data_IF_503488209756
#
_entry.id   IF_503488209756
#
_cell.length_a   1.000
_cell.length_b   1.000
_cell.length_c   1.000
_cell.angle_alpha   90.00
_cell.angle_beta   90.00
_cell.angle_gamma   90.00
#
_symmetry.space_group_name_H-M   'P 1'
#
loop_
_entity.id
_entity.type
_entity.pdbx_description
1 polymer ?
#
# COMPACT_ATOMS: atom_id res chain seq x y z
N UNK A 1 12.58 -4.36 8.16
CA UNK A 1 12.83 -4.25 6.30
C UNK A 1 11.84 -2.91 5.97
N UNK A 2 10.34 -2.64 6.55
CA UNK A 2 9.98 -1.75 6.49
C UNK A 2 10.74 -0.17 6.61
N UNK A 3 11.12 -0.20 7.51
CA UNK A 3 12.32 0.51 8.33
C UNK A 3 13.21 1.04 7.27
N UNK A 4 13.89 0.10 6.52
CA UNK A 4 15.05 0.17 5.82
C UNK A 4 14.47 0.94 4.58
N UNK A 5 13.32 0.38 3.82
CA UNK A 5 12.29 0.73 3.18
C UNK A 5 12.20 2.53 2.88
N UNK A 6 11.59 2.97 3.95
CA UNK A 6 11.81 4.57 4.54
C UNK A 6 13.31 4.76 3.82
N UNK A 7 14.03 4.61 4.55
CA UNK A 7 15.41 4.93 4.05
C UNK A 7 15.60 4.97 2.33
N UNK A 8 15.20 3.91 2.17
CA UNK A 8 15.85 3.57 0.33
C UNK A 8 14.57 4.36 -0.42
N UNK A 9 13.44 4.55 -0.33
CA UNK A 9 12.80 6.02 -0.78
C UNK A 9 12.88 7.39 -0.19
N UNK A 10 14.00 7.49 0.61
CA UNK A 10 14.03 8.59 1.14
C UNK A 10 13.13 9.75 1.58
N UNK A 11 12.37 8.96 2.24
CA UNK A 11 10.84 9.44 3.42
C UNK A 11 11.64 10.20 4.38
N UNK A 12 12.60 10.94 4.36
CA UNK A 12 13.40 12.02 5.02
C UNK A 12 12.73 13.14 5.99
N UNK A 13 11.39 13.70 5.50
CA UNK A 13 10.61 14.64 5.92
C UNK A 13 9.23 14.33 6.82
N UNK A 14 8.68 15.26 7.81
CA UNK A 14 7.24 14.74 8.03
C UNK A 14 6.43 15.08 7.07
N UNK A 15 5.30 14.23 6.85
CA UNK A 15 4.20 13.88 5.98
C UNK A 15 4.75 13.04 4.83
N UNK A 16 6.39 12.84 4.27
CA UNK A 16 6.62 11.68 3.54
C UNK A 16 5.75 10.64 4.51
N UNK A 17 5.72 9.48 2.98
CA UNK A 17 5.32 8.87 3.17
C UNK A 17 5.39 7.27 2.07
N UNK A 18 5.54 6.31 2.56
CA UNK A 18 5.59 5.03 1.48
C UNK A 18 5.01 4.10 2.09
N UNK A 19 4.74 3.24 0.95
CA UNK A 19 4.09 1.77 1.23
C UNK A 19 4.85 0.63 0.24
N UNK A 20 4.77 -0.50 0.77
CA UNK A 20 5.69 -1.27 0.28
C UNK A 20 4.73 -2.78 0.32
N UNK A 21 4.41 -2.88 -1.39
CA UNK A 21 3.79 -3.98 -1.54
C UNK A 21 4.55 -5.15 -2.23
N UNK A 22 4.39 -6.13 -0.63
CA UNK A 22 4.99 -7.76 -1.31
C UNK A 22 3.74 -7.89 -0.59
N UNK A 23 4.46 -9.41 0.03
CA UNK A 23 3.46 -10.30 0.35
C UNK A 23 2.20 -9.79 0.72
N UNK A 24 2.69 -8.60 2.55
CA UNK A 24 1.44 -7.82 2.99
C UNK A 24 2.09 -6.33 2.22
N UNK A 25 1.21 -5.43 2.30
CA UNK A 25 1.24 -3.58 2.62
C UNK A 25 1.76 -3.04 3.56
N UNK A 26 2.53 -2.82 3.70
CA UNK A 26 3.00 -1.59 5.09
C UNK A 26 3.32 -0.10 4.62
N UNK A 27 2.09 0.62 5.17
CA UNK A 27 3.04 1.73 4.87
C UNK A 27 3.12 2.76 6.43
N UNK A 28 4.36 3.71 5.63
CA UNK A 28 4.90 4.09 6.71
C UNK A 28 5.32 5.65 6.62
N UNK A 29 4.86 6.37 7.80
CA UNK A 29 4.25 7.71 7.73
C UNK A 29 5.57 8.63 8.65
N UNK A 30 6.48 9.50 8.20
CA UNK A 30 7.46 9.91 8.76
C UNK A 30 7.05 11.05 9.94
N UNK A 31 7.12 10.79 10.91
CA UNK A 31 6.57 12.32 12.09
C UNK A 31 8.00 12.87 12.77
N UNK A 32 8.93 12.78 11.82
CA UNK A 32 9.96 13.38 12.50
C UNK A 32 10.17 13.55 14.17
N UNK A 33 10.63 14.26 14.82
CA UNK A 33 11.37 13.91 16.39
C UNK A 33 10.02 13.60 17.13
N UNK A 34 8.45 13.81 16.97
CA UNK A 34 7.34 13.43 17.69
C UNK A 34 6.91 11.92 17.26
N UNK A 35 6.96 11.39 19.01
CA UNK A 35 6.23 10.23 18.88
C UNK A 35 4.20 10.31 18.64
N UNK A 36 4.20 9.91 17.68
CA UNK A 36 2.51 10.86 17.83
C UNK A 36 1.67 9.12 18.01
N UNK A 37 1.03 9.07 18.97
CA UNK A 37 0.34 8.55 19.74
C UNK A 37 -1.00 8.62 18.71
N UNK A 38 -1.36 7.38 17.72
CA UNK A 38 -2.49 7.04 16.65
C UNK A 38 -4.13 6.95 17.67
N UNK A 39 -4.56 8.06 17.51
CA UNK A 39 -6.16 7.58 17.63
C UNK A 39 -6.92 7.33 17.02
N UNK A 40 -6.40 6.87 15.47
CA UNK A 40 -7.50 5.60 14.69
C UNK A 40 -6.26 4.36 13.73
N UNK A 41 -6.05 3.55 15.47
CA UNK A 41 -5.79 2.60 15.18
C UNK A 41 -4.54 2.27 14.20
N UNK A 42 -3.54 2.89 14.07
CA UNK A 42 -2.22 2.75 13.80
C UNK A 42 -1.11 2.72 14.76
N UNK A 43 -0.13 2.54 13.99
CA UNK A 43 1.48 1.88 15.11
C UNK A 43 2.02 2.92 15.11
N UNK A 44 2.36 3.63 16.43
CA UNK A 44 3.80 4.67 16.62
C UNK A 44 4.51 3.55 16.95
N UNK A 45 6.04 3.94 15.93
CA UNK A 45 7.30 3.15 16.08
C UNK A 45 8.15 4.11 15.35
N UNK A 46 9.34 3.85 15.60
CA UNK A 46 10.75 4.56 15.63
C UNK A 46 10.93 4.21 14.03
N UNK A 47 10.68 4.71 13.11
CA UNK A 47 11.74 5.20 11.54
C UNK A 47 13.10 4.81 11.27
N UNK A 48 13.96 5.51 12.41
CA UNK A 48 15.53 5.67 12.12
C UNK A 48 15.68 6.01 13.27
N UNK A 49 16.85 5.77 13.35
CA UNK A 49 18.44 6.86 14.38
C UNK A 49 19.75 6.99 13.89
N UNK A 50 19.81 8.09 13.45
CA UNK A 50 21.03 8.63 12.72
C UNK A 50 21.89 9.47 13.49
N UNK A 51 23.18 9.47 14.23
CA UNK A 51 24.23 10.23 14.30
C UNK A 51 23.27 10.71 16.11
N UNK A 52 22.54 9.62 16.60
CA UNK A 52 21.97 9.59 18.15
C UNK A 52 20.72 10.14 17.69
N UNK A 53 20.10 11.03 16.57
CA UNK A 53 18.57 11.77 16.66
C UNK A 53 17.79 10.59 16.16
N UNK A 54 16.86 10.38 17.00
CA UNK A 54 15.85 9.52 16.64
C UNK A 54 14.62 10.01 15.80
N UNK A 55 13.99 9.78 14.83
CA UNK A 55 12.86 9.74 13.52
C UNK A 55 11.53 8.86 14.26
N UNK A 56 10.77 9.31 14.34
CA UNK A 56 9.59 8.25 14.76
C UNK A 56 8.85 8.29 13.09
N UNK A 57 7.60 7.26 13.27
CA UNK A 57 6.63 7.03 12.20
C UNK A 57 5.25 6.72 12.73
N UNK A 58 4.42 6.98 12.01
CA UNK A 58 3.30 6.17 11.86
C UNK A 58 3.31 4.29 11.13
N UNK A 59 2.89 3.79 11.75
CA UNK A 59 2.89 2.94 10.80
C UNK A 59 1.60 2.06 10.64
N UNK A 60 0.77 1.47 9.59
CA UNK A 60 -0.60 0.84 8.80
C UNK A 60 0.02 -0.46 8.16
N UNK A 61 -0.14 -1.78 8.60
CA UNK A 61 0.09 -2.91 7.99
C UNK A 61 -1.74 -3.42 7.30
N UNK A 62 -1.17 -3.79 5.87
CA UNK A 62 -2.24 -4.73 5.19
C UNK A 62 -1.46 -6.23 5.55
N UNK A 63 -2.10 -6.80 6.08
CA UNK A 63 -1.41 -8.47 6.05
C UNK A 63 -1.46 -9.00 4.96
N UNK A 64 -2.21 -8.55 3.86
CA UNK A 64 -2.31 -9.75 2.61
C UNK A 64 -2.80 -8.62 1.18
N UNK A 65 -1.84 -8.50 1.04
CA UNK A 65 -1.78 -7.66 -0.17
C UNK A 65 -0.85 -8.90 -1.45
N UNK A 66 -0.04 -8.93 -1.62
CA UNK A 66 0.59 -9.84 -2.63
C UNK A 66 0.42 -11.29 -2.31
N UNK A 67 0.02 -11.93 -1.19
CA UNK A 67 -0.61 -12.75 -0.83
C UNK A 67 -1.61 -13.29 -1.33
N UNK A 68 -2.32 -11.89 -1.72
CA UNK A 68 -3.86 -12.58 -2.50
C UNK A 68 -3.67 -13.10 -3.71
N UNK A 69 -2.33 -12.44 -4.79
CA UNK A 69 -2.46 -12.48 -5.70
C UNK A 69 -1.19 -13.77 -6.27
N UNK A 70 -0.65 -14.53 -4.74
CA UNK A 70 -0.44 -15.40 -5.29
C UNK A 70 -1.36 -16.73 -4.67
N UNK A 71 -2.15 -16.37 -4.08
CA UNK A 71 -3.50 -17.39 -3.33
C UNK A 71 -4.25 -17.54 -4.94
N UNK A 72 -4.61 -16.63 -5.57
CA UNK A 72 -5.19 -16.92 -7.22
C UNK A 72 -4.25 -17.80 -7.86
N UNK A 73 -2.53 -17.43 -7.74
CA UNK A 73 -1.91 -18.43 -8.65
C UNK A 73 -1.77 -20.24 -8.13
N UNK A 74 -1.31 -19.96 -6.64
CA UNK A 74 -1.35 -20.83 -5.84
C UNK A 74 -2.45 -22.12 -5.40
N UNK A 75 -3.07 -21.03 -4.93
CA UNK A 75 -4.14 -21.72 -4.31
C UNK A 75 -5.47 -22.26 -4.99
N UNK A 76 -5.99 -21.09 -5.48
CA UNK A 76 -7.00 -21.37 -6.81
C UNK A 76 -6.89 -21.79 -8.01
N UNK A 77 -5.42 -21.25 -8.65
CA UNK A 77 -5.20 -21.74 -9.55
C UNK A 77 -5.51 -21.23 -10.83
N UNK A 78 -6.31 -19.88 -10.62
CA UNK A 78 -6.88 -19.44 -11.72
C UNK A 78 -5.87 -18.01 -12.75
N UNK A 79 -5.11 -18.04 -12.07
CA UNK A 79 -3.76 -17.10 -13.13
C UNK A 79 -2.53 -18.18 -12.99
N UNK A 80 -1.62 -18.10 -14.16
CA UNK A 80 -0.18 -18.68 -14.03
C UNK A 80 1.02 -18.14 -13.20
N UNK A 81 0.77 -16.45 -13.70
CA UNK A 81 2.15 -15.86 -12.91
C UNK A 81 1.36 -14.11 -12.59
N UNK A 82 1.87 -13.55 -11.64
CA UNK A 82 1.19 -12.67 -10.83
C UNK A 82 1.35 -11.47 -12.60
N UNK A 83 2.28 -11.52 -13.67
CA UNK A 83 2.21 -10.40 -14.63
C UNK A 83 0.32 -10.76 -15.54
N UNK A 84 -0.09 -11.82 -15.49
CA UNK A 84 -1.04 -12.12 -16.18
C UNK A 84 -2.15 -11.31 -14.76
N UNK A 85 -2.13 -11.22 -13.85
CA UNK A 85 -3.16 -9.85 -13.46
C UNK A 85 -3.56 -8.41 -14.32
N UNK A 86 -2.78 -7.72 -14.28
CA UNK A 86 -2.52 -6.65 -15.48
C UNK A 86 -3.30 -6.71 -16.55
N UNK A 87 -3.35 -7.50 -17.67
CA UNK A 87 -4.08 -7.57 -18.49
C UNK A 87 -5.76 -7.72 -18.14
N UNK A 88 -5.91 -8.72 -17.35
CA UNK A 88 -7.33 -9.65 -16.32
C UNK A 88 -7.52 -8.25 -16.09
N UNK A 89 -7.45 -7.48 -15.34
CA UNK A 89 -7.86 -6.57 -14.93
C UNK A 89 -8.25 -5.26 -15.50
N UNK A 90 -7.10 -5.02 -16.58
CA UNK A 90 -7.12 -3.66 -17.57
C UNK A 90 -8.76 -4.34 -18.80
N UNK A 91 -8.93 -5.62 -18.89
CA UNK A 91 -9.72 -5.97 -19.83
C UNK A 91 -11.27 -5.94 -18.98
N UNK A 92 -11.74 -5.61 -18.36
CA UNK A 92 -12.81 -4.83 -17.44
C UNK A 92 -12.81 -3.22 -17.49
N UNK A 93 -13.84 -2.72 -18.28
CA UNK A 93 -14.12 -1.25 -17.50
C UNK A 93 -14.71 -0.69 -16.18
N UNK A 94 -15.21 -1.57 -15.44
CA UNK A 94 -15.53 -1.33 -13.98
C UNK A 94 -15.17 -3.19 -13.20
N UNK A 95 -15.57 -2.96 -12.06
CA UNK A 95 -15.57 -4.19 -11.02
C UNK A 95 -16.83 -5.10 -10.82
N UNK A 96 -17.78 -4.78 -12.12
CA UNK A 96 -19.17 -5.12 -11.97
C UNK A 96 -19.51 -6.04 -10.18
N UNK A 97 -19.48 -4.37 -9.49
CA UNK A 97 -19.93 -4.75 -8.59
C UNK A 97 -19.50 -5.97 -7.44
N UNK A 98 -18.09 -6.53 -7.71
CA UNK A 98 -17.02 -7.82 -7.36
C UNK A 98 -16.38 -7.04 -6.41
N UNK A 99 -16.27 -7.38 -5.15
CA UNK A 99 -15.39 -7.05 -3.98
C UNK A 99 -15.10 -7.92 -3.40
N UNK A 100 -13.20 -8.45 -2.90
CA UNK A 100 -12.65 -9.55 -2.37
C UNK A 100 -12.52 -8.89 -1.10
N UNK A 101 -12.59 -9.32 0.38
CA UNK A 101 -12.45 -8.71 1.06
C UNK A 101 -11.10 -9.95 1.33
N UNK A 102 -9.56 -9.82 1.42
CA UNK A 102 -8.48 -10.68 1.31
C UNK A 102 -7.91 -11.00 2.73
N UNK A 103 -9.23 -11.51 3.73
CA UNK A 103 -8.55 -11.35 5.16
C UNK A 103 -8.70 -12.61 5.43
N UNK A 104 -7.79 -13.20 4.61
CA UNK A 104 -7.00 -14.78 4.42
C UNK A 104 -6.94 -15.09 6.26
N UNK A 105 -5.90 -13.99 7.29
CA UNK A 105 -5.39 -14.11 8.27
C UNK A 105 -5.58 -13.46 9.35
N UNK A 106 -7.21 -13.03 8.79
CA UNK A 106 -7.84 -11.49 9.62
C UNK A 106 -7.48 -10.36 9.01
N UNK A 107 -8.15 -9.14 9.73
CA UNK A 107 -7.89 -8.10 9.00
C UNK A 107 -6.36 -7.49 9.92
N UNK A 108 -5.70 -6.33 9.23
CA UNK A 108 -4.96 -5.35 10.06
C UNK A 108 -5.52 -4.25 10.33
N UNK A 109 -4.39 -3.31 10.04
CA UNK A 109 -4.69 -1.66 10.38
C UNK A 109 -6.28 -1.60 8.93
N UNK A 110 -7.00 -0.33 9.10
CA UNK A 110 -7.10 0.59 11.27
C UNK A 110 -7.93 -0.67 11.80
N UNK A 111 -8.73 -1.43 11.21
CA UNK A 111 -9.62 -2.38 11.88
C UNK A 111 -9.33 -3.83 12.96
N UNK A 112 -8.21 -3.99 13.29
CA UNK A 112 -7.49 -5.04 13.59
C UNK A 112 -8.76 -6.49 14.24
N UNK A 113 -8.92 -6.88 13.50
CA UNK A 113 -9.77 -8.12 13.37
C UNK A 113 -9.09 -9.72 13.08
N UNK A 114 -8.70 -10.51 14.03
CA UNK A 114 -8.04 -11.19 13.93
C UNK A 114 -9.16 -12.33 13.35
N UNK A 115 -10.28 -12.12 13.84
CA UNK A 115 -11.27 -13.11 13.45
C UNK A 115 -12.16 -13.14 12.07
N UNK A 116 -11.72 -11.82 11.51
CA UNK A 116 -12.28 -11.37 9.99
C UNK A 116 -11.42 -12.74 9.26
N UNK A 117 -12.75 -13.32 8.30
CA UNK A 117 -11.97 -14.55 7.16
C UNK A 117 -12.28 -13.45 5.55
N UNK A 118 -11.45 -14.35 4.79
CA UNK A 118 -11.51 -13.65 3.47
C UNK A 118 -13.09 -13.84 2.94
N UNK A 119 -13.35 -13.42 2.35
CA UNK A 119 -14.68 -12.89 1.35
C UNK A 119 -15.17 -12.42 0.35
N UNK A 120 -15.71 -13.02 -0.62
CA UNK A 120 -16.21 -12.68 -1.79
C UNK A 120 -17.60 -12.39 -1.92
N UNK A 121 -17.67 -10.76 -2.39
CA UNK A 121 -19.50 -10.37 -2.01
C UNK A 121 -19.89 -10.01 -3.78
N UNK A 122 -21.00 -10.00 -4.24
CA UNK A 122 -21.26 -9.36 -5.46
C UNK A 122 -21.06 -10.29 -7.31
N UNK A 123 -20.87 -11.79 -6.78
CA UNK A 123 -20.70 -12.59 -7.69
C UNK A 123 -22.67 -12.45 -8.46
N UNK A 124 -22.05 -12.48 -9.84
CA UNK A 124 -23.65 -12.69 -10.59
C UNK A 124 -23.21 -14.09 -11.54
N UNK A 125 -23.86 -14.47 -12.42
CA UNK A 125 -24.22 -15.53 -13.61
C UNK A 125 -22.51 -15.18 -14.08
N UNK A 126 -22.50 -13.94 -14.69
CA UNK A 126 -21.69 -14.06 -15.61
C UNK A 126 -20.35 -13.66 -14.90
N UNK A 127 -20.14 -13.39 -13.42
CA UNK A 127 -18.92 -13.05 -12.87
C UNK A 127 -17.78 -14.31 -13.47
N UNK A 128 -16.56 -14.00 -13.93
CA UNK A 128 -15.56 -15.26 -14.16
C UNK A 128 -13.71 -14.74 -13.36
N UNK A 129 -13.22 -15.20 -13.95
CA UNK A 129 -11.78 -15.17 -13.81
C UNK A 129 -11.05 -13.22 -13.78
N UNK A 130 -11.56 -12.96 -15.04
CA UNK A 130 -11.57 -11.37 -15.05
C UNK A 130 -12.13 -10.32 -13.49
N UNK A 131 -13.50 -10.87 -13.19
CA UNK A 131 -13.59 -9.93 -12.25
C UNK A 131 -13.11 -10.35 -10.81
N UNK A 132 -12.29 -11.67 -10.70
CA UNK A 132 -11.50 -12.23 -9.43
C UNK A 132 -10.22 -11.39 -9.54
N UNK A 133 -9.83 -11.89 -10.27
CA UNK A 133 -8.51 -10.51 -10.67
C UNK A 133 -8.75 -9.02 -9.95
N UNK A 134 -9.54 -8.90 -11.29
CA UNK A 134 -9.59 -7.35 -10.84
C UNK A 134 -10.17 -7.14 -9.24
N UNK A 135 -11.24 -7.62 -8.75
CA UNK A 135 -11.23 -7.50 -7.13
C UNK A 135 -10.04 -7.66 -6.17
N UNK A 136 -9.21 -8.22 -6.46
CA UNK A 136 -8.32 -8.92 -5.73
C UNK A 136 -6.97 -7.93 -6.02
N UNK A 137 -6.88 -6.86 -7.17
CA UNK A 137 -5.84 -5.97 -7.23
C UNK A 137 -6.89 -4.29 -6.44
N UNK A 138 -8.09 -4.11 -6.55
CA UNK A 138 -8.59 -2.95 -6.14
C UNK A 138 -8.77 -3.27 -4.53
N UNK A 139 -8.76 -4.57 -3.72
CA UNK A 139 -9.09 -4.91 -2.42
C UNK A 139 -7.44 -4.09 -1.98
N UNK A 140 -6.95 -4.38 -2.47
CA UNK A 140 -5.02 -3.88 -2.39
C UNK A 140 -5.20 -2.19 -2.12
N UNK A 141 -6.01 -1.94 -3.17
CA UNK A 141 -5.93 -0.37 -3.26
C UNK A 141 -6.67 0.22 -2.03
N UNK A 142 -8.08 -0.19 -1.59
CA UNK A 142 -9.00 -0.12 -1.19
C UNK A 142 -8.72 -0.07 0.54
N UNK A 143 -7.82 -1.12 0.70
CA UNK A 143 -7.07 -1.57 2.02
C UNK A 143 -6.02 0.17 2.49
N UNK A 144 -5.13 0.54 1.42
CA UNK A 144 -4.93 1.45 1.05
C UNK A 144 -5.69 2.48 1.54
N UNK A 145 -6.28 3.07 0.79
CA UNK A 145 -7.23 4.06 1.22
C UNK A 145 -7.70 4.04 3.05
N UNK A 146 -8.57 2.77 3.28
CA UNK A 146 -8.36 2.96 4.80
C UNK A 146 -6.86 3.73 5.98
N UNK A 147 -6.22 2.76 5.61
CA UNK A 147 -4.51 3.14 6.05
C UNK A 147 -4.62 4.97 5.88
N UNK A 148 -4.78 5.36 4.34
CA UNK A 148 -4.13 6.58 4.59
C UNK A 148 -5.13 7.31 4.94
N UNK A 149 -6.67 6.91 5.12
CA UNK A 149 -7.47 7.97 6.10
C UNK A 149 -7.62 7.83 7.19
N UNK A 150 -6.94 7.00 7.83
CA UNK A 150 -6.85 6.71 9.21
C UNK A 150 -5.59 7.78 9.68
N UNK A 151 -4.38 7.75 8.70
CA UNK A 151 -2.92 8.13 8.99
C UNK A 151 -3.21 9.97 8.92
N UNK A 152 -4.47 10.42 8.11
CA UNK A 152 -4.84 11.56 7.80
C UNK A 152 -5.66 12.15 9.03
N UNK A 153 -6.15 11.09 9.57
CA UNK A 153 -6.98 11.23 10.56
C UNK A 153 -6.71 11.77 11.67
N UNK A 154 -5.04 10.95 11.86
CA UNK A 154 -3.81 11.63 13.11
C UNK A 154 -3.33 13.07 12.72
N UNK A 155 -3.79 13.62 11.76
CA UNK A 155 -3.43 14.89 11.76
C UNK A 155 -2.21 15.23 11.12
N UNK A 156 -2.04 14.25 9.88
CA UNK A 156 -0.52 14.24 8.98
C UNK A 156 -1.17 14.58 7.42
N UNK A 157 -1.26 15.71 6.70
CA UNK A 157 -1.09 15.81 5.70
C UNK A 157 0.26 15.27 4.97
N UNK A 158 -0.11 14.40 3.72
CA UNK A 158 0.42 13.93 3.01
C UNK A 158 0.08 14.20 1.27
N UNK A 159 1.57 14.74 0.90
CA UNK A 159 1.04 15.30 -1.10
C UNK A 159 1.33 14.53 -1.72
N UNK A 160 1.99 12.97 -1.43
CA UNK A 160 1.90 11.64 -2.68
C UNK A 160 2.39 10.29 -1.42
N UNK A 161 1.94 9.49 -2.56
CA UNK A 161 2.02 8.25 -1.79
C UNK A 161 3.67 7.44 -2.74
N UNK A 162 4.90 7.39 -2.11
CA UNK A 162 5.26 6.61 -2.84
C UNK A 162 5.26 5.13 -2.50
N UNK A 163 6.03 4.36 -3.63
CA UNK A 163 5.32 2.72 -3.56
C UNK A 163 6.61 1.98 -3.86
N UNK A 164 6.97 0.39 -3.40
CA UNK A 164 7.90 0.09 -4.02
C UNK A 164 7.74 -1.67 -3.23
N UNK A 165 8.09 -2.60 -3.70
CA UNK A 165 8.23 -3.38 -3.42
C UNK A 165 7.33 -4.52 -5.11
N UNK A 166 6.95 -5.85 -5.03
CA UNK A 166 6.81 -6.76 -6.46
C UNK A 166 5.55 -5.98 -7.20
N UNK A 167 4.83 -6.22 -6.22
CA UNK A 167 3.11 -5.88 -7.06
C UNK A 167 3.23 -4.20 -7.67
N UNK A 168 4.29 -3.21 -7.42
CA UNK A 168 4.00 -2.20 -8.45
C UNK A 168 4.83 -2.38 -10.06
N UNK A 169 5.13 -3.25 -10.37
CA UNK A 169 5.27 -3.46 -11.46
C UNK A 169 4.24 -3.26 -11.99
N UNK A 170 2.86 -3.38 -11.63
CA UNK A 170 1.43 -3.55 -12.33
C UNK A 170 1.07 -1.98 -12.71
N UNK A 171 0.96 -1.45 -13.58
CA UNK A 171 1.17 -0.14 -14.00
C UNK A 171 -0.72 0.58 -13.39
N UNK A 172 -1.61 -0.68 -13.95
CA UNK A 172 -3.06 -0.62 -13.71
C UNK A 172 -3.60 -0.48 -11.96
N UNK A 173 -2.81 -1.47 -11.29
CA UNK A 173 -3.21 -1.38 -10.19
C UNK A 173 -2.62 -0.02 -9.45
N UNK A 174 -1.09 0.70 -9.99
CA UNK A 174 -0.59 1.63 -9.44
C UNK A 174 -1.96 3.17 -9.90
N UNK A 175 -2.10 3.33 -10.95
CA UNK A 175 -3.33 3.92 -11.19
C UNK A 175 -4.36 3.29 -10.65
N UNK A 176 -4.96 3.22 -10.32
CA UNK A 176 -5.98 2.67 -9.69
C UNK A 176 -5.63 2.82 -8.12
N UNK A 177 -4.83 2.85 -7.81
CA UNK A 177 -4.37 2.89 -6.13
C UNK A 177 -4.39 4.77 -6.12
N UNK A 178 -3.80 5.72 -6.88
CA UNK A 178 -3.84 6.65 -7.08
C UNK A 178 -5.26 7.42 -7.20
N UNK A 179 -6.04 7.16 -7.90
CA UNK A 179 -7.62 7.13 -8.59
C UNK A 179 -8.29 7.07 -6.59
N UNK A 180 -8.23 5.60 -6.26
CA UNK A 180 -8.83 5.46 -5.02
C UNK A 180 -8.56 5.99 -3.96
N UNK A 181 -6.84 6.36 -3.77
CA UNK A 181 -6.47 7.32 -2.29
C UNK A 181 -6.87 8.85 -3.06
N UNK A 182 -6.75 9.47 -3.91
CA UNK A 182 -6.90 10.69 -4.34
C UNK A 182 -5.59 11.34 -4.23
N UNK A 183 -4.43 10.56 -3.58
CA UNK A 183 -3.44 10.91 -3.96
C UNK A 183 -1.95 10.54 -5.35
N UNK A 184 -1.55 11.77 -5.59
CA UNK A 184 -0.16 11.03 -6.69
C UNK A 184 0.23 9.99 -5.75
N UNK A 185 0.62 9.02 -6.74
CA UNK A 185 1.36 7.81 -6.31
C UNK A 185 2.98 7.75 -7.35
N UNK A 186 4.16 7.15 -6.76
CA UNK A 186 5.03 7.82 -6.82
C UNK A 186 5.67 6.27 -7.32
N UNK A 187 6.57 5.58 -8.55
CA UNK A 187 7.44 4.46 -8.60
C UNK A 187 9.17 5.07 -9.07
N UNK A 188 9.29 4.36 -8.00
CA UNK A 188 10.96 4.74 -8.25
C UNK A 188 11.76 3.85 -9.32
N UNK A 189 12.60 3.89 -9.53
CA UNK A 189 13.63 3.48 -10.73
C UNK A 189 14.06 2.02 -9.96
N UNK A 190 14.51 1.91 -8.72
CA UNK A 190 14.69 1.12 -7.87
C UNK A 190 13.54 0.27 -6.19
N UNK A 191 12.79 -0.98 -7.36
CA UNK A 191 11.56 -0.93 -6.63
C UNK A 191 12.29 -2.12 -5.05
N UNK A 192 13.35 -2.53 -4.80
CA UNK A 192 13.89 -2.77 -3.76
C UNK A 192 14.62 -2.22 -3.20
N UNK A 193 13.57 -1.02 -2.53
CA UNK A 193 13.88 -0.35 -1.49
C UNK A 193 14.35 -0.80 0.03
N UNK A 194 13.82 -2.09 0.11
CA UNK A 194 14.46 -2.58 1.63
C UNK A 194 15.34 -2.77 1.62
N UNK A 195 16.72 -3.19 0.20
CA UNK A 195 17.98 -3.27 -0.18
C UNK A 195 18.76 -2.86 0.18
N UNK A 196 18.01 -1.43 -0.76
CA UNK A 196 18.92 -0.09 -0.87
C UNK A 196 18.72 0.60 0.27
N UNK A 197 17.41 0.75 1.05
CA UNK A 197 17.94 1.73 2.54
C UNK A 197 18.95 0.94 3.28
N UNK A 198 18.81 -0.63 3.14
CA UNK A 198 19.96 -0.61 4.28
C UNK A 198 21.22 -0.35 3.95
N UNK A 199 21.78 -0.48 2.27
CA UNK A 199 22.58 -0.45 1.47
C UNK A 199 23.07 1.31 2.15
N UNK A 200 22.20 2.06 1.51
CA UNK A 200 22.46 3.99 2.06
C UNK A 200 22.48 4.11 3.55
N UNK A 201 21.84 3.20 4.51
CA UNK A 201 22.33 3.25 5.85
C UNK A 201 23.97 2.96 5.93
N UNK A 202 24.46 2.00 6.00
CA UNK A 202 25.96 1.17 6.16
C UNK A 202 27.05 2.31 5.11
N UNK A 203 26.35 2.37 4.04
CA UNK A 203 27.12 3.96 3.24
C UNK A 203 26.99 5.18 4.18
N UNK A 204 26.03 5.54 4.34
CA UNK A 204 26.31 6.60 4.84
C UNK A 204 27.60 6.75 6.08
N UNK A 205 27.65 5.41 7.01
CA UNK A 205 28.34 5.37 8.21
C UNK A 205 29.66 5.35 7.27
N UNK A 206 29.88 4.62 6.73
CA UNK A 206 31.36 4.34 5.42
C UNK A 206 31.48 5.56 5.01
N UNK A 207 31.09 6.73 4.73
CA UNK A 207 31.77 8.03 3.83
C UNK A 207 31.24 7.82 2.54
N UNK A 208 30.42 7.01 2.13
CA UNK A 208 29.90 6.97 1.01
C UNK A 208 28.92 8.16 0.48
N UNK A 209 27.86 8.22 1.47
CA UNK A 209 26.89 9.13 1.43
C UNK A 209 27.24 10.41 2.81
N UNK A 210 27.14 11.47 2.43
CA UNK A 210 27.72 12.80 3.29
C UNK A 210 26.45 13.13 4.01
N UNK A 211 25.14 12.40 3.46
CA UNK A 211 24.04 13.27 4.65
C UNK A 211 22.93 12.52 4.08
N UNK A 212 21.72 12.43 5.04
CA UNK A 212 20.37 12.10 4.23
C UNK A 212 20.09 12.84 3.48
N UNK A 213 20.69 13.84 3.12
CA UNK A 213 20.36 14.60 1.70
C UNK A 213 20.70 14.36 0.42
N UNK A 214 22.26 13.96 0.64
CA UNK A 214 22.83 13.48 -0.60
C UNK A 214 22.20 11.91 -0.82
N UNK A 215 22.03 11.23 0.05
CA UNK A 215 21.21 10.36 -0.33
C UNK A 215 19.70 10.34 -1.18
N UNK A 216 19.06 11.53 -0.34
CA UNK A 216 18.08 11.89 -1.42
C UNK A 216 17.87 12.39 -2.66
N UNK A 217 19.22 12.67 -2.91
CA UNK A 217 19.66 13.45 -3.89
C UNK A 217 19.64 12.49 -5.00
N UNK A 218 19.96 11.13 -4.98
CA UNK A 218 20.39 10.33 -5.50
C UNK A 218 18.60 9.40 -5.69
N UNK A 219 17.58 9.86 -5.20
CA UNK A 219 15.96 9.02 -5.70
C UNK A 219 15.89 9.32 -6.73
N UNK A 220 15.52 8.62 -7.88
CA UNK A 220 14.74 8.85 -9.32
C UNK A 220 13.63 7.89 -9.13
N UNK A 221 12.48 9.05 -9.28
CA UNK A 221 11.22 8.54 -9.72
C UNK A 221 11.43 8.22 -11.03
N UNK A 222 10.58 6.65 -11.46
CA UNK A 222 10.26 6.12 -12.79
C UNK A 222 9.42 6.53 -13.21
N UNK A 223 8.06 6.91 -12.45
CA UNK A 223 6.86 6.84 -13.13
C UNK A 223 6.00 7.65 -11.71
N UNK A 224 4.79 8.55 -12.14
CA UNK A 224 4.33 9.21 -11.28
C UNK A 224 2.86 8.61 -12.08
N UNK A 225 1.68 8.51 -11.24
CA UNK A 225 0.38 7.93 -11.25
C UNK A 225 -0.48 8.78 -10.89
N UNK A 226 -1.16 10.06 -11.24
CA UNK A 226 -1.79 11.16 -11.01
C UNK A 226 -3.48 11.02 -10.45
N UNK A 227 -4.39 11.12 -9.78
CA UNK A 227 -5.74 10.73 -9.60
C UNK A 227 -6.37 11.23 -10.96
N UNK A 228 -6.84 10.13 -11.64
CA UNK A 228 -7.97 10.49 -13.05
C UNK A 228 -9.59 10.08 -12.73
N UNK A 229 -9.85 9.53 -11.60
CA UNK A 229 -11.01 9.10 -11.61
C UNK A 229 -11.92 9.81 -10.43
N UNK A 230 -13.31 9.93 -11.60
CA UNK A 230 -14.44 11.18 -11.07
C UNK A 230 -14.78 10.63 -9.93
N UNK A 231 -14.99 11.64 -9.13
CA UNK A 231 -15.44 11.69 -7.57
C UNK A 231 -16.62 10.91 -7.28
N UNK A 232 -17.90 11.18 -7.61
CA UNK A 232 -18.69 9.90 -7.78
C UNK A 232 -18.23 8.75 -8.23
N UNK A 233 -17.66 8.44 -8.94
CA UNK A 233 -17.27 6.93 -9.42
C UNK A 233 -16.59 6.49 -8.42
N UNK A 234 -15.65 7.03 -7.55
CA UNK A 234 -14.57 6.98 -6.51
C UNK A 234 -15.44 6.74 -5.44
N UNK A 235 -16.30 7.35 -4.84
CA UNK A 235 -17.25 7.28 -3.81
C UNK A 235 -18.23 6.16 -3.90
N UNK A 236 -18.81 5.68 -4.87
CA UNK A 236 -19.41 3.98 -5.18
C UNK A 236 -18.37 3.17 -4.88
N UNK A 237 -17.23 3.05 -5.35
CA UNK A 237 -16.76 2.22 -5.41
C UNK A 237 -16.35 1.95 -3.64
N UNK A 238 -15.70 3.36 -2.59
CA UNK A 238 -15.30 3.04 -1.47
C UNK A 238 -16.76 2.58 -0.81
N UNK A 239 -17.80 3.17 -0.90
CA UNK A 239 -18.84 2.82 -0.30
C UNK A 239 -19.34 1.42 -0.28
N UNK A 240 -19.28 0.54 -1.81
CA UNK A 240 -19.24 -0.79 -1.85
C UNK A 240 -18.14 -1.24 -0.93
N UNK A 241 -16.73 -0.88 -0.81
CA UNK A 241 -15.54 -1.67 -0.21
C UNK A 241 -16.22 -2.02 1.23
N UNK A 242 -16.59 -0.31 1.88
CA UNK A 242 -17.05 -0.35 3.23
C UNK A 242 -17.86 -1.44 3.59
N UNK A 243 -19.30 -1.75 3.15
CA UNK A 243 -20.14 -2.60 3.03
C UNK A 243 -19.60 -4.05 3.00
N UNK A 244 -18.66 -4.00 2.13
CA UNK A 244 -17.93 -5.78 2.11
C UNK A 244 -17.39 -6.07 3.72
N UNK A 245 -16.30 -4.77 3.94
CA UNK A 245 -15.62 -4.74 5.18
C UNK A 245 -16.50 -5.40 6.23
N UNK A 246 -18.27 -4.79 6.24
CA UNK A 246 -18.67 -4.65 7.53
C UNK A 246 -18.97 -5.89 7.53
N UNK A 247 -19.57 -6.52 6.36
CA UNK A 247 -20.18 -7.76 6.24
C UNK A 247 -19.03 -8.87 6.91
N UNK A 248 -17.66 -8.82 6.85
CA UNK A 248 -17.03 -9.82 7.18
C UNK A 248 -15.71 -9.52 8.76
N UNK A 249 -16.13 -8.41 9.43
CA UNK A 249 -15.81 -7.78 10.51
C UNK A 249 -16.65 -9.07 11.62
N UNK A 250 -15.51 -9.16 12.76
CA UNK A 250 -16.66 -9.87 13.66
C UNK A 250 -17.15 -8.80 14.68
N UNK A 251 -18.71 -9.18 15.22
CA UNK A 251 -18.78 -8.39 16.18
C UNK A 251 -18.62 -8.50 17.83
#
# INVERSE_FOLDING_TARGET
>A
DQQAATIGQACFQPGMIKSTYGTGCFAVLNTGRQAIRSNHQLLTTIAYRIDGEICYALEGSIFVAGAAVQWLRDGIRIIRSAGETEALAASLDDNKGVYLVPAFTGLGAPYWDPHARGAIFGLTRDSGIPELVRATLESVAYQTYDLVRAMAADGIAMDSLRVDGGMVANDWLLQFLADVIDLPVERPQVTETTALGAACLAGLQQGLFTSLQDIASHWRRQERFDPQMEAGRRQRLLDGWQRAIERVRSR
#
